data_IF_589578930038
#
_entry.id   IF_589578930038
#
_cell.length_a   1.000
_cell.length_b   1.000
_cell.length_c   1.000
_cell.angle_alpha   90.00
_cell.angle_beta   90.00
_cell.angle_gamma   90.00
#
_symmetry.space_group_name_H-M   'P 1'
#
loop_
_entity.id
_entity.type
_entity.pdbx_description
1 polymer ?
#
# COMPACT_ATOMS: atom_id res chain seq x y z
N UNK A 1 23.11 11.95 -4.45
CA UNK A 1 22.26 11.21 -4.38
C UNK A 1 21.39 11.35 -2.98
N UNK A 2 19.94 11.34 -2.86
CA UNK A 2 19.14 12.22 -1.74
C UNK A 2 19.61 11.42 -0.32
N UNK A 3 20.09 11.65 0.73
CA UNK A 3 19.71 11.19 1.81
C UNK A 3 18.33 11.02 2.17
N UNK A 4 18.10 9.38 2.54
CA UNK A 4 17.02 9.51 3.35
C UNK A 4 17.09 9.90 4.69
N UNK A 5 16.25 10.75 5.14
CA UNK A 5 16.03 11.43 6.30
C UNK A 5 14.78 11.25 6.27
N UNK A 6 15.07 10.33 7.17
CA UNK A 6 13.22 9.98 8.03
C UNK A 6 13.37 10.73 8.92
N UNK A 7 12.46 11.11 9.99
CA UNK A 7 12.21 12.30 11.44
C UNK A 7 12.51 11.34 12.23
N UNK A 8 12.67 10.19 12.18
CA UNK A 8 12.99 9.01 13.21
C UNK A 8 14.82 9.36 13.19
N UNK A 9 15.26 8.76 11.92
CA UNK A 9 16.95 9.06 11.82
C UNK A 9 17.89 10.30 12.18
N UNK A 10 16.94 12.08 12.42
CA UNK A 10 17.07 12.83 12.74
C UNK A 10 16.96 13.02 13.85
N UNK A 11 16.33 12.84 14.90
CA UNK A 11 15.80 12.22 16.10
C UNK A 11 17.24 11.22 16.96
N UNK A 12 17.83 10.62 16.04
CA UNK A 12 18.41 9.92 16.68
C UNK A 12 19.73 10.19 16.46
N UNK A 13 19.84 10.98 15.53
CA UNK A 13 21.03 11.74 15.48
C UNK A 13 21.62 13.32 16.00
N UNK A 14 20.48 13.35 16.96
CA UNK A 14 20.25 14.23 18.10
C UNK A 14 20.70 13.67 19.47
N UNK A 15 20.98 12.52 19.72
CA UNK A 15 21.33 11.92 21.00
C UNK A 15 23.06 11.72 21.24
N UNK A 16 23.37 11.99 21.93
CA UNK A 16 24.89 12.00 22.25
C UNK A 16 25.15 10.61 22.49
N UNK A 17 26.72 10.22 22.14
CA UNK A 17 26.91 8.95 22.26
C UNK A 17 25.87 7.47 21.50
N UNK A 18 26.12 7.87 20.36
CA UNK A 18 25.39 5.84 19.56
C UNK A 18 27.09 5.98 18.47
N UNK A 19 26.80 4.77 18.39
CA UNK A 19 27.46 3.90 17.59
C UNK A 19 27.08 3.22 16.30
N UNK A 20 26.93 3.70 15.35
CA UNK A 20 26.64 3.13 13.94
C UNK A 20 27.37 1.35 13.84
N UNK A 21 26.56 0.81 14.08
CA UNK A 21 27.23 -0.75 14.31
C UNK A 21 26.77 -1.11 12.83
N UNK A 22 25.48 -0.97 11.56
CA UNK A 22 25.10 -1.17 10.69
C UNK A 22 24.64 -0.55 9.75
N UNK A 23 24.44 0.06 8.61
CA UNK A 23 23.80 0.52 7.44
C UNK A 23 22.94 -0.36 6.86
N UNK A 24 21.51 -0.82 6.57
CA UNK A 24 20.77 -1.06 5.65
C UNK A 24 20.49 -0.34 4.07
N UNK A 25 20.42 -0.58 3.44
CA UNK A 25 19.70 0.27 2.06
C UNK A 25 18.64 -0.62 1.93
N UNK A 26 17.86 -0.27 1.40
CA UNK A 26 16.35 -0.76 0.64
C UNK A 26 15.72 -0.25 0.08
N UNK A 27 14.99 -0.83 -0.76
CA UNK A 27 14.08 -0.09 -2.04
C UNK A 27 12.81 -0.51 -1.88
N UNK A 28 11.90 -0.26 -1.51
CA UNK A 28 10.62 -0.40 -0.97
C UNK A 28 9.39 -0.08 -2.33
N UNK A 29 9.30 -1.42 -3.20
CA UNK A 29 8.84 -0.47 -4.39
C UNK A 29 7.27 -0.42 -4.16
N UNK A 30 6.68 0.80 -4.97
CA UNK A 30 5.46 0.88 -4.59
C UNK A 30 4.60 0.67 -6.30
N UNK A 31 4.02 -0.80 -6.11
CA UNK A 31 3.71 -1.09 -6.91
C UNK A 31 2.47 -2.32 -7.04
N UNK A 32 1.52 -2.24 -7.71
CA UNK A 32 0.31 -2.96 -7.43
C UNK A 32 0.63 -4.68 -8.98
N UNK A 33 1.65 -4.96 -8.83
CA UNK A 33 2.49 -5.82 -9.44
C UNK A 33 1.53 -7.49 -8.57
N UNK A 34 1.01 -8.70 -9.73
CA UNK A 34 0.33 -9.55 -8.73
C UNK A 34 1.54 -10.87 -8.69
N UNK A 35 2.07 -10.44 -7.63
CA UNK A 35 3.01 -11.70 -6.77
C UNK A 35 2.38 -12.16 -6.38
N UNK A 36 0.81 -12.69 -6.01
CA UNK A 36 0.44 -13.61 -6.12
C UNK A 36 0.75 -14.92 -7.05
N UNK A 37 0.87 -14.44 -8.48
CA UNK A 37 0.69 -15.45 -9.74
C UNK A 37 2.32 -16.52 -9.37
N UNK A 38 3.57 -15.99 -8.37
CA UNK A 38 4.55 -16.53 -8.15
C UNK A 38 4.37 -17.85 -7.41
N UNK A 39 3.14 -17.89 -6.56
CA UNK A 39 2.94 -18.85 -5.61
C UNK A 39 2.57 -20.31 -6.36
N UNK A 40 2.87 -21.18 -5.72
CA UNK A 40 2.71 -22.74 -6.36
C UNK A 40 2.39 -23.37 -5.47
N UNK A 41 1.85 -24.90 -5.25
CA UNK A 41 1.43 -25.25 -4.47
C UNK A 41 2.33 -25.32 -3.04
N UNK A 42 3.64 -25.73 -3.21
CA UNK A 42 4.31 -25.63 -1.65
C UNK A 42 5.09 -24.32 -1.54
N UNK A 43 4.58 -22.99 -2.49
CA UNK A 43 5.46 -22.40 -1.96
C UNK A 43 4.44 -20.95 -1.91
N UNK A 44 4.70 -20.43 -0.98
CA UNK A 44 4.18 -18.75 -1.22
C UNK A 44 5.10 -17.98 -0.31
N UNK A 45 4.96 -16.99 -1.74
CA UNK A 45 5.53 -15.46 -1.04
C UNK A 45 4.58 -14.09 0.00
N UNK A 46 6.09 -14.27 0.57
CA UNK A 46 5.09 -13.44 1.95
C UNK A 46 5.93 -12.10 2.40
N UNK A 47 4.74 -11.04 3.29
CA UNK A 47 5.85 -9.70 2.96
C UNK A 47 6.12 -8.92 1.56
N UNK A 48 6.70 -7.92 1.66
CA UNK A 48 6.70 -7.16 0.31
C UNK A 48 6.87 -8.23 -0.48
N UNK A 49 7.74 -8.83 -0.98
CA UNK A 49 7.74 -10.29 -1.89
C UNK A 49 6.86 -10.87 -2.30
N UNK A 50 5.70 -11.21 -1.55
CA UNK A 50 4.03 -11.50 -1.71
C UNK A 50 3.29 -10.60 -2.18
N UNK A 51 3.65 -9.11 -1.94
CA UNK A 51 2.82 -7.97 -2.38
C UNK A 51 1.85 -7.99 -0.63
N UNK A 52 2.26 -7.77 0.04
CA UNK A 52 1.57 -7.86 1.52
C UNK A 52 1.68 -6.35 2.09
N UNK A 53 2.21 -5.40 1.22
CA UNK A 53 2.62 -4.20 1.21
C UNK A 53 1.64 -3.41 0.83
N UNK A 54 1.16 -2.50 1.56
CA UNK A 54 0.10 -1.79 1.04
C UNK A 54 0.44 -0.64 -0.21
N UNK A 55 0.07 -1.09 -1.62
CA UNK A 55 0.94 -0.72 -2.93
C UNK A 55 0.89 0.64 -2.76
N UNK A 56 0.05 1.69 -2.22
CA UNK A 56 0.16 3.23 -2.40
C UNK A 56 0.82 3.91 -1.77
N UNK A 57 0.93 3.40 -0.62
CA UNK A 57 1.75 3.78 0.82
C UNK A 57 2.61 3.61 1.30
N UNK A 58 2.92 2.23 1.26
CA UNK A 58 4.08 1.42 2.14
C UNK A 58 3.28 0.90 3.36
N UNK A 59 2.20 1.10 4.02
CA UNK A 59 1.89 0.37 5.06
C UNK A 59 1.67 -1.10 4.94
N UNK A 60 2.54 -1.41 5.59
CA UNK A 60 2.59 -3.10 6.02
C UNK A 60 2.24 -3.38 6.89
N UNK A 61 2.62 -3.44 8.29
CA UNK A 61 2.91 -3.66 10.05
C UNK A 61 1.24 -4.56 10.08
N UNK A 62 -0.11 -3.77 9.75
CA UNK A 62 -1.31 -4.18 9.93
C UNK A 62 -1.55 -5.07 9.26
N UNK A 63 -1.65 -5.28 7.48
CA UNK A 63 -1.16 -5.80 6.70
C UNK A 63 -0.97 -7.44 6.80
N UNK A 64 0.50 -7.15 7.37
CA UNK A 64 1.44 -8.43 7.25
C UNK A 64 0.52 -9.31 8.50
N UNK A 65 0.29 -8.90 9.85
CA UNK A 65 -0.63 -9.20 10.93
C UNK A 65 -1.30 -10.35 10.36
N UNK A 66 -2.80 -9.33 9.72
CA UNK A 66 -3.97 -10.14 9.58
C UNK A 66 -3.90 -11.24 8.35
N UNK A 67 -2.97 -10.63 7.25
CA UNK A 67 -2.56 -11.92 6.15
C UNK A 67 -1.80 -13.44 7.05
N UNK A 68 -1.00 -13.25 8.26
CA UNK A 68 -0.11 -13.64 8.41
C UNK A 68 -1.46 -14.93 9.47
N UNK A 69 -2.49 -14.45 10.28
CA UNK A 69 -3.49 -15.02 10.74
C UNK A 69 -4.49 -15.78 9.71
N UNK A 70 -5.14 -14.78 8.21
CA UNK A 70 -5.86 -15.60 7.50
C UNK A 70 -4.79 -17.07 6.99
N UNK A 71 -3.58 -16.98 6.87
CA UNK A 71 -2.51 -17.86 6.04
C UNK A 71 -2.66 -19.44 7.33
N UNK A 72 -2.58 -18.87 8.80
CA UNK A 72 -2.62 -20.10 9.28
C UNK A 72 -3.77 -20.92 9.69
N UNK A 73 -4.91 -19.85 9.09
CA UNK A 73 -6.48 -20.53 9.15
C UNK A 73 -6.75 -21.04 7.52
N UNK A 74 -5.90 -20.55 6.86
CA UNK A 74 -5.57 -21.60 5.69
C UNK A 74 -5.31 -22.61 5.50
N UNK A 75 -4.11 -22.96 5.72
CA UNK A 75 -3.28 -23.92 6.38
C UNK A 75 -3.88 -25.13 6.96
N UNK A 76 -4.51 -24.95 7.98
CA UNK A 76 -5.48 -25.65 8.84
C UNK A 76 -6.62 -26.66 8.33
N UNK A 77 -6.67 -26.22 6.91
CA UNK A 77 -8.13 -26.58 6.01
C UNK A 77 -7.66 -26.89 4.36
N UNK A 78 -6.23 -26.41 4.14
CA UNK A 78 -5.80 -26.53 2.82
C UNK A 78 -4.37 -26.84 2.78
N UNK A 79 -3.77 -27.54 1.36
CA UNK A 79 -2.47 -27.68 1.22
C UNK A 79 -2.03 -27.07 -0.09
N UNK A 80 -2.78 -26.38 -0.50
CA UNK A 80 -2.27 -25.62 -2.17
C UNK A 80 -2.20 -24.31 -2.05
N UNK A 81 -1.33 -23.84 -1.64
CA UNK A 81 -0.72 -22.49 -1.58
C UNK A 81 -1.10 -21.37 -3.07
N UNK A 82 -0.96 -22.00 -3.93
CA UNK A 82 -1.30 -21.25 -4.99
C UNK A 82 -2.71 -20.50 -5.24
N UNK A 83 -3.62 -21.03 -4.34
CA UNK A 83 -4.44 -20.43 -4.21
C UNK A 83 -4.88 -19.90 -2.65
N UNK A 84 -4.11 -19.37 -2.09
CA UNK A 84 -3.87 -18.46 -1.30
C UNK A 84 -3.75 -17.16 -1.71
N UNK A 85 -4.77 -16.20 -0.97
CA UNK A 85 -4.84 -14.71 -1.57
C UNK A 85 -5.59 -14.33 -2.55
N UNK A 86 -6.82 -13.13 -2.80
CA UNK A 86 -7.63 -12.83 -4.04
C UNK A 86 -7.08 -11.38 -3.33
N UNK A 87 -6.96 -10.89 -4.91
CA UNK A 87 -7.59 -8.86 -4.64
C UNK A 87 -8.40 -8.72 -4.37
N UNK A 88 -8.45 -7.37 -3.26
CA UNK A 88 -10.08 -6.95 -2.49
C UNK A 88 -9.87 -5.90 -3.68
N UNK A 89 -11.14 -4.83 -2.98
CA UNK A 89 -10.96 -3.79 -3.62
C UNK A 89 -10.34 -2.72 -3.23
N UNK A 90 -9.74 -2.39 -2.18
CA UNK A 90 -8.31 -2.01 -2.16
C UNK A 90 -7.26 -1.70 -3.02
N UNK A 91 -6.87 -3.00 -3.41
CA UNK A 91 -6.26 -3.04 -4.28
C UNK A 91 -6.04 -2.34 -5.90
N UNK A 92 -7.53 -1.92 -6.45
CA UNK A 92 -7.95 -1.68 -6.81
C UNK A 92 -7.92 -0.17 -6.61
N UNK A 93 -7.89 0.74 -5.74
CA UNK A 93 -7.25 1.93 -5.23
C UNK A 93 -6.62 2.14 -5.31
N UNK A 94 -5.42 1.44 -4.87
CA UNK A 94 -4.33 1.88 -4.85
C UNK A 94 -3.62 1.93 -6.46
N UNK A 95 -3.95 0.94 -7.03
CA UNK A 95 -3.68 0.73 -8.56
C UNK A 95 -4.00 2.32 -8.90
N UNK A 96 -4.88 2.44 -9.09
CA UNK A 96 -5.25 4.11 -9.53
C UNK A 96 -5.27 4.99 -8.63
N UNK A 97 -4.54 5.24 -7.84
CA UNK A 97 -3.96 6.05 -7.04
C UNK A 97 -2.28 5.98 -7.44
N UNK A 98 -1.22 4.96 -7.61
CA UNK A 98 -0.58 4.82 -8.11
C UNK A 98 -0.33 5.55 -9.17
N UNK A 99 -1.68 5.11 -10.46
CA UNK A 99 -1.76 5.65 -11.62
C UNK A 99 -1.63 7.28 -11.90
N UNK A 100 -2.11 7.89 -10.84
CA UNK A 100 -2.08 9.54 -10.55
C UNK A 100 -0.80 9.91 -10.32
N UNK A 101 -0.34 9.10 -9.09
CA UNK A 101 1.18 9.74 -8.61
C UNK A 101 2.10 9.10 -9.73
N UNK A 102 1.78 8.31 -10.25
CA UNK A 102 2.71 8.07 -11.48
C UNK A 102 2.63 9.18 -12.66
N UNK A 103 1.78 9.69 -12.85
CA UNK A 103 1.73 11.03 -13.76
C UNK A 103 1.93 12.46 -13.31
N UNK A 104 1.25 12.36 -12.09
CA UNK A 104 1.29 13.65 -10.97
C UNK A 104 1.95 13.96 -9.67
N UNK A 105 2.97 13.07 -10.03
CA UNK A 105 3.66 13.18 -8.20
C UNK A 105 4.15 14.25 -7.56
N UNK A 106 4.35 15.10 -8.81
CA UNK A 106 4.46 16.74 -8.05
C UNK A 106 3.38 17.05 -7.38
N UNK A 107 2.07 16.45 -7.44
CA UNK A 107 0.92 16.77 -6.38
C UNK A 107 0.73 15.86 -5.16
N UNK A 108 1.44 14.81 -5.22
CA UNK A 108 1.35 13.84 -3.74
C UNK A 108 1.26 14.71 -2.42
N UNK A 109 2.45 15.36 -2.41
CA UNK A 109 1.81 16.56 -1.11
C UNK A 109 0.30 17.03 -0.97
N UNK A 110 -0.32 17.46 -1.91
CA UNK A 110 -0.96 18.10 -1.94
C UNK A 110 -2.14 17.09 -1.78
N UNK A 111 -2.31 16.21 -2.50
CA UNK A 111 -3.05 15.12 -2.27
C UNK A 111 -3.57 14.29 -1.28
N UNK A 112 -1.97 13.92 -0.56
CA UNK A 112 -2.35 13.51 0.76
C UNK A 112 -2.71 14.64 2.05
N UNK A 113 -2.22 15.86 1.74
CA UNK A 113 -2.33 16.94 2.72
C UNK A 113 -4.23 17.17 2.21
N UNK A 114 -4.60 17.14 1.34
CA UNK A 114 -6.51 16.59 1.35
C UNK A 114 -6.97 15.68 1.68
N UNK A 115 -6.29 15.10 2.10
CA UNK A 115 -6.74 13.37 2.31
C UNK A 115 -6.73 13.58 4.19
N UNK A 116 -5.95 14.06 5.11
CA UNK A 116 -5.64 14.46 6.15
C UNK A 116 -6.42 15.61 6.49
N UNK A 117 -6.51 16.30 6.09
CA UNK A 117 -7.29 17.62 6.37
C UNK A 117 -8.97 17.58 6.22
N UNK A 118 -9.78 17.01 5.54
CA UNK A 118 -11.16 16.49 5.12
C UNK A 118 -11.36 15.12 5.73
N UNK A 119 -10.69 14.31 6.40
CA UNK A 119 -11.11 13.27 7.13
C UNK A 119 -10.34 13.08 8.64
N UNK A 120 -11.40 12.60 9.80
CA UNK A 120 -10.87 12.14 10.89
C UNK A 120 -9.42 11.06 10.29
N UNK A 121 -8.07 11.08 11.28
CA UNK A 121 -7.34 10.13 11.43
C UNK A 121 -7.86 9.10 11.50
N UNK A 122 -8.73 8.39 12.77
CA UNK A 122 -9.21 7.49 12.73
C UNK A 122 -9.97 6.35 11.51
N UNK A 123 -10.88 7.01 10.66
CA UNK A 123 -11.19 7.03 9.47
C UNK A 123 -9.77 6.57 8.46
N UNK A 124 -8.87 7.46 8.42
CA UNK A 124 -7.90 7.26 7.43
C UNK A 124 -7.05 6.03 8.09
N UNK A 125 -6.31 6.20 8.89
CA UNK A 125 -6.11 4.72 9.17
C UNK A 125 -6.98 3.34 9.46
N UNK A 126 -8.00 3.64 9.53
CA UNK A 126 -9.25 2.38 8.94
C UNK A 126 -9.16 1.97 7.64
N UNK A 127 -8.57 3.20 6.82
CA UNK A 127 -8.77 2.76 5.39
C UNK A 127 -7.43 2.67 4.77
N UNK A 128 -6.17 2.38 5.64
CA UNK A 128 -4.91 2.06 5.63
C UNK A 128 -4.86 0.55 5.95
N UNK A 129 -5.44 0.54 6.46
CA UNK A 129 -5.93 -1.04 7.14
C UNK A 129 -7.15 -2.14 6.30
N UNK A 130 -7.50 -1.09 5.40
CA UNK A 130 -8.12 -1.60 4.62
C UNK A 130 -9.36 -2.32 5.26
N UNK A 131 -10.12 -1.42 6.19
CA UNK A 131 -11.38 -2.05 7.33
C UNK A 131 -12.46 -0.98 7.19
N UNK A 132 -12.35 0.01 5.73
CA UNK A 132 -13.14 1.07 5.94
C UNK A 132 -14.58 0.55 5.11
N UNK A 133 -15.84 0.75 5.17
CA UNK A 133 -16.82 0.94 4.72
C UNK A 133 -16.98 1.63 3.10
N UNK A 134 -18.01 1.14 2.75
CA UNK A 134 -18.07 2.20 1.45
C UNK A 134 -18.59 3.18 1.58
N UNK A 135 -19.23 3.47 2.52
CA UNK A 135 -19.71 4.78 2.94
C UNK A 135 -18.07 5.94 3.32
N UNK A 136 -17.36 5.16 4.25
CA UNK A 136 -16.47 6.05 4.29
C UNK A 136 -15.48 6.01 2.94
N UNK A 137 -15.33 5.39 2.61
CA UNK A 137 -14.37 5.46 1.18
C UNK A 137 -14.98 6.35 0.59
N UNK A 138 -15.94 6.41 0.15
CA UNK A 138 -16.33 7.69 -0.61
C UNK A 138 -16.60 8.86 0.08
N UNK A 139 -16.14 9.22 1.25
CA UNK A 139 -16.13 10.20 2.27
C UNK A 139 -14.78 10.55 1.78
N UNK A 140 -13.47 9.45 1.51
CA UNK A 140 -12.44 9.71 1.48
C UNK A 140 -11.99 10.34 -0.27
N UNK A 141 -12.81 9.82 -0.87
CA UNK A 141 -13.11 9.46 -2.34
C UNK A 141 -13.25 10.86 -2.34
N UNK A 142 -14.08 11.80 -1.88
CA UNK A 142 -14.73 13.01 -2.37
C UNK A 142 -13.68 14.15 -1.95
N UNK A 143 -12.30 13.50 -0.81
CA UNK A 143 -11.54 14.59 -0.64
C UNK A 143 -10.27 15.21 -1.88
N UNK A 144 -10.18 14.02 -2.55
CA UNK A 144 -9.15 14.40 -3.66
C UNK A 144 -10.05 15.05 -4.93
N UNK A 145 -9.04 15.60 -5.64
CA UNK A 145 -9.48 16.04 -6.88
C UNK A 145 -10.00 15.55 -7.55
N UNK A 146 -11.03 15.10 -8.00
CA UNK A 146 -11.93 13.98 -8.86
C UNK A 146 -11.80 13.44 -10.25
N UNK A 147 -11.22 15.27 -11.01
CA UNK A 147 -10.86 14.64 -12.29
C UNK A 147 -9.32 14.20 -12.82
N UNK A 148 -8.64 14.48 -11.84
CA UNK A 148 -7.10 13.20 -12.25
C UNK A 148 -7.60 12.15 -11.79
N UNK A 149 -8.38 11.21 -10.93
CA UNK A 149 -8.76 10.22 -10.52
C UNK A 149 -9.97 9.71 -11.65
N UNK A 150 -10.60 10.45 -12.33
CA UNK A 150 -11.22 10.08 -13.42
C UNK A 150 -10.77 9.89 -14.59
N UNK A 151 -9.78 10.58 -15.01
CA UNK A 151 -9.07 10.75 -16.50
C UNK A 151 -8.08 9.39 -16.09
N UNK A 152 -7.67 8.73 -15.04
CA UNK A 152 -6.70 7.84 -15.10
C UNK A 152 -7.69 6.47 -15.38
N UNK A 153 -8.81 7.04 -14.17
CA UNK A 153 -9.93 5.42 -14.72
C UNK A 153 -10.38 5.27 -16.64
N UNK A 154 -10.97 6.31 -16.88
CA UNK A 154 -11.27 5.80 -18.17
C UNK A 154 -9.71 5.44 -19.25
N UNK A 155 -8.93 6.33 -18.62
CA UNK A 155 -7.58 5.54 -19.46
C UNK A 155 -7.53 4.28 -19.06
N UNK A 156 -7.17 3.31 -18.25
CA UNK A 156 -7.35 2.30 -17.77
C UNK A 156 -7.94 1.34 -18.60
N UNK A 157 -9.82 1.70 -18.68
CA UNK A 157 -10.72 0.99 -18.93
C UNK A 157 -10.19 0.74 -20.55
N UNK A 158 -10.16 2.20 -20.95
CA UNK A 158 -9.47 1.83 -22.40
C UNK A 158 -8.24 1.16 -22.98
N UNK A 159 -7.29 1.27 -21.90
CA UNK A 159 -6.12 -0.08 -21.88
C UNK A 159 -6.39 -1.56 -21.84
N UNK A 160 -7.74 -1.31 -20.55
CA UNK A 160 -7.52 -2.60 -20.68
C UNK A 160 -8.62 -3.88 -21.79
N UNK A 161 -9.31 -2.65 -22.47
CA UNK A 161 -9.95 -3.26 -23.89
C UNK A 161 -9.06 -3.78 -25.39
N UNK A 162 -7.64 -3.46 -24.87
CA UNK A 162 -7.14 -3.95 -25.99
C UNK A 162 -5.86 -4.85 -25.13
#
# INVERSE_FOLDING_TARGET
TPKPSSAASDVYKRQRNYSINEIENGNIPMTCYPFHKHNSKRVLFIGSAGGWTKASTGFTFSSIRKKSEKLVNYLKKNDDLSKFESKNRFWWYDLLFLDVLSKYNHKGSELFTKMFSKNKLEIILKFLDEETSYYEEIKIFLSFPRLLFVKQLIKRLIRSTH
#
